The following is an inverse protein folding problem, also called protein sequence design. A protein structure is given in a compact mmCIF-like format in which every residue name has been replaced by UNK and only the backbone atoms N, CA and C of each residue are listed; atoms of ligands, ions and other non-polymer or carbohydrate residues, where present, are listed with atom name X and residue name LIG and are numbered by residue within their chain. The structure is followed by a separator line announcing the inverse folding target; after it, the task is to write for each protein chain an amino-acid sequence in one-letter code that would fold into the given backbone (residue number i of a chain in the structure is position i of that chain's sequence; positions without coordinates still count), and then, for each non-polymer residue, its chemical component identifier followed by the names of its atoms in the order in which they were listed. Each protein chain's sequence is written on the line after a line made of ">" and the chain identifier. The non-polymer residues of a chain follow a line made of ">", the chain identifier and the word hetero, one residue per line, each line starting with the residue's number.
data_IF_022048273097
#
_entry.id   IF_022048273097
#
_cell.length_a   1.000
_cell.length_b   1.000
_cell.length_c   1.000
_cell.angle_alpha   90.00
_cell.angle_beta   90.00
_cell.angle_gamma   90.00
#
_symmetry.space_group_name_H-M   'P 1'
#
loop_
_entity.id
_entity.type
_entity.pdbx_description
1 polymer ?
#
# COMPACT_ATOMS: atom_id res chain seq x y z
N UNK A 1 21.49 -1.65 -26.85
CA UNK A 1 21.67 -0.83 -26.35
C UNK A 1 21.39 -1.02 -24.39
N UNK A 2 22.28 -1.81 -23.83
CA UNK A 2 22.26 -2.35 -22.73
C UNK A 2 23.19 -1.04 -21.87
N UNK A 3 21.78 0.11 -21.71
CA UNK A 3 22.66 1.26 -20.79
C UNK A 3 22.15 1.03 -19.35
N UNK A 4 23.34 0.77 -18.81
CA UNK A 4 23.62 0.63 -17.21
C UNK A 4 23.15 2.00 -16.68
N UNK A 5 21.57 2.25 -16.58
CA UNK A 5 21.46 3.58 -16.26
C UNK A 5 21.60 3.24 -14.62
N UNK A 6 22.56 3.24 -14.24
CA UNK A 6 23.11 3.37 -12.42
C UNK A 6 22.22 4.22 -12.21
N UNK A 7 21.07 4.06 -11.51
CA UNK A 7 20.09 4.92 -10.92
C UNK A 7 20.62 5.61 -9.57
N UNK A 8 20.85 6.86 -9.97
CA UNK A 8 21.21 8.10 -8.54
C UNK A 8 20.25 7.92 -7.09
N UNK A 9 21.29 8.50 -6.49
CA UNK A 9 20.49 8.23 -5.04
C UNK A 9 19.36 8.79 -4.71
N UNK A 10 18.95 10.20 -5.73
CA UNK A 10 17.93 10.89 -5.38
C UNK A 10 16.64 9.95 -6.28
N UNK A 11 16.96 9.34 -7.37
CA UNK A 11 15.98 8.49 -8.50
C UNK A 11 15.36 7.41 -7.32
N UNK A 12 15.98 6.75 -6.87
CA UNK A 12 15.67 5.93 -5.72
C UNK A 12 15.17 6.60 -4.37
N UNK A 13 15.58 7.54 -4.40
CA UNK A 13 14.45 8.23 -2.88
C UNK A 13 13.32 8.38 -3.34
N UNK A 14 12.75 9.21 -4.67
CA UNK A 14 11.85 9.40 -5.31
C UNK A 14 10.79 8.27 -5.19
N UNK A 15 11.66 7.06 -6.00
CA UNK A 15 11.00 5.67 -6.20
C UNK A 15 10.38 5.24 -4.98
N UNK A 16 11.00 5.08 -3.61
CA UNK A 16 10.53 4.80 -2.72
C UNK A 16 9.41 5.83 -1.67
N UNK A 17 9.45 6.99 -2.50
CA UNK A 17 8.77 7.78 -1.79
C UNK A 17 7.36 7.84 -2.67
N UNK A 18 7.51 7.37 -4.26
CA UNK A 18 6.29 7.25 -4.63
C UNK A 18 5.30 6.14 -4.11
N UNK A 19 5.84 5.03 -4.19
CA UNK A 19 5.46 3.23 -3.89
C UNK A 19 5.03 3.46 -2.14
N UNK A 20 5.38 4.41 -1.49
CA UNK A 20 5.38 4.15 0.39
C UNK A 20 3.50 5.54 0.14
N UNK A 21 3.42 6.48 -1.07
CA UNK A 21 2.62 7.07 -1.04
C UNK A 21 1.41 6.24 -1.79
N UNK A 22 1.63 5.31 -2.34
CA UNK A 22 0.72 4.29 -3.39
C UNK A 22 0.49 3.33 -2.38
N UNK A 23 0.89 2.76 -1.32
CA UNK A 23 0.49 1.90 -0.35
C UNK A 23 -0.16 2.27 0.94
N UNK A 24 -0.14 4.05 0.82
CA UNK A 24 -0.84 4.60 1.70
C UNK A 24 -2.62 4.40 1.05
N UNK A 25 -3.42 3.95 2.39
CA UNK A 25 -4.55 3.92 1.97
C UNK A 25 -5.00 5.17 1.99
N UNK A 26 -5.51 6.45 1.11
CA UNK A 26 -6.26 7.74 0.91
C UNK A 26 -7.42 8.11 1.65
N UNK A 27 -7.87 6.92 1.88
CA UNK A 27 -8.92 6.95 2.62
C UNK A 27 -9.49 5.97 3.56
N UNK A 28 -9.90 6.14 4.37
CA UNK A 28 -9.94 5.20 5.73
C UNK A 28 -10.69 4.11 5.34
N UNK A 29 -10.84 2.98 6.32
CA UNK A 29 -11.46 1.51 5.91
C UNK A 29 -12.52 2.45 5.14
N UNK A 30 -12.93 1.67 4.00
CA UNK A 30 -14.31 1.77 3.48
C UNK A 30 -15.77 0.99 4.46
N UNK A 31 -16.96 1.60 4.49
CA UNK A 31 -18.06 0.67 5.10
C UNK A 31 -17.61 -0.46 4.95
N UNK A 32 -18.01 -1.43 3.66
CA UNK A 32 -17.73 -2.26 3.09
C UNK A 32 -16.85 -3.67 4.08
N UNK A 33 -15.69 -2.73 3.84
CA UNK A 33 -14.49 -3.22 4.56
C UNK A 33 -14.84 -3.53 6.03
N UNK A 34 -14.86 -2.32 6.73
CA UNK A 34 -15.48 -2.31 7.78
C UNK A 34 -16.45 -3.52 8.67
N UNK A 35 -18.06 -3.61 7.58
CA UNK A 35 -19.24 -4.83 7.96
C UNK A 35 -18.27 -6.03 8.01
N UNK A 36 -17.12 -6.69 6.75
CA UNK A 36 -16.89 -7.75 6.59
C UNK A 36 -15.54 -8.28 7.58
N UNK A 37 -15.29 -7.36 8.29
CA UNK A 37 -14.13 -7.21 9.52
C UNK A 37 -15.21 -7.66 10.60
N UNK A 38 -16.25 -6.97 10.98
CA UNK A 38 -17.34 -7.27 12.13
C UNK A 38 -18.10 -8.77 11.73
N UNK A 39 -18.14 -9.19 10.46
CA UNK A 39 -18.92 -10.56 10.56
C UNK A 39 -17.35 -11.51 10.46
N UNK A 40 -16.08 -11.60 9.73
CA UNK A 40 -14.90 -12.49 10.28
C UNK A 40 -15.50 -12.65 12.11
N UNK A 41 -15.37 -11.34 12.43
CA UNK A 41 -15.33 -11.41 13.99
C UNK A 41 -15.95 -12.28 14.78
N UNK A 42 -17.12 -12.31 14.10
CA UNK A 42 -18.45 -12.71 14.71
C UNK A 42 -18.46 -14.50 14.69
N UNK A 43 -17.72 -14.50 13.49
CA UNK A 43 -17.61 -16.17 12.78
C UNK A 43 -16.34 -17.20 13.62
N UNK A 44 -15.12 -16.10 13.89
CA UNK A 44 -14.33 -16.91 14.81
C UNK A 44 -14.47 -16.37 16.35
N UNK A 45 -15.52 -15.80 16.45
CA UNK A 45 -15.81 -15.77 18.02
C UNK A 45 -17.00 -16.63 18.38
N UNK A 46 -16.92 -17.74 17.39
CA UNK A 46 -17.59 -19.38 17.71
C UNK A 46 -17.38 -20.21 18.02
#
# INVERSE_FOLDING_TARGET
>A
MNDNHIETKQERRDKKLRKKRERMAKHGKNLARVYMDAVIKRLRGK
#
